data_IF_951640032523
#
_entry.id   IF_951640032523
#
_cell.length_a   1.000
_cell.length_b   1.000
_cell.length_c   1.000
_cell.angle_alpha   90.00
_cell.angle_beta   90.00
_cell.angle_gamma   90.00
#
_symmetry.space_group_name_H-M   'P 1'
#
loop_
_entity.id
_entity.type
_entity.pdbx_description
1 polymer ?
#
# COMPACT_ATOMS: atom_id res chain seq x y z
N UNK A 1 44.71 6.00 49.44
CA UNK A 1 45.11 7.13 49.01
C UNK A 1 43.67 7.55 48.85
N UNK A 2 42.91 8.40 49.51
CA UNK A 2 41.60 9.35 49.88
C UNK A 2 41.85 10.33 48.89
N UNK A 3 40.85 10.73 48.28
CA UNK A 3 40.39 11.79 48.60
C UNK A 3 38.38 11.97 47.58
N UNK A 4 37.55 12.68 48.76
CA UNK A 4 36.59 12.52 48.05
C UNK A 4 35.73 14.57 47.87
N UNK A 5 35.13 14.60 47.03
CA UNK A 5 34.84 16.35 47.41
C UNK A 5 33.39 16.43 45.76
N UNK A 6 32.78 16.53 45.98
CA UNK A 6 31.14 17.18 46.46
C UNK A 6 31.47 18.77 45.81
N UNK A 7 30.22 18.85 44.84
CA UNK A 7 29.34 20.01 44.69
C UNK A 7 28.68 19.73 43.64
N UNK A 8 27.48 19.68 44.05
CA UNK A 8 26.26 21.08 44.36
C UNK A 8 25.99 21.40 42.77
N UNK A 9 24.18 20.89 42.95
CA UNK A 9 23.25 21.62 42.34
C UNK A 9 23.06 22.43 41.73
N UNK A 10 22.30 22.31 40.07
CA UNK A 10 20.91 22.40 40.53
C UNK A 10 19.48 21.52 40.04
N UNK A 11 19.06 21.25 40.82
CA UNK A 11 17.71 20.59 40.70
C UNK A 11 16.88 21.60 39.56
N UNK A 12 16.78 21.59 38.08
CA UNK A 12 15.86 22.72 37.60
C UNK A 12 15.03 21.99 37.91
N UNK A 13 14.00 23.03 38.38
CA UNK A 13 12.38 23.21 38.13
C UNK A 13 12.17 23.18 36.86
N UNK A 14 11.80 22.28 36.08
CA UNK A 14 10.94 22.42 35.21
C UNK A 14 9.96 23.17 35.05
N UNK A 15 9.28 23.68 34.11
CA UNK A 15 8.32 24.01 34.08
C UNK A 15 6.91 23.46 34.26
N UNK A 16 6.44 23.39 35.17
CA UNK A 16 4.93 22.39 34.97
C UNK A 16 3.99 23.24 33.90
N UNK A 17 3.88 22.64 33.03
CA UNK A 17 3.14 22.90 32.02
C UNK A 17 2.27 22.02 32.07
N UNK A 18 1.34 22.68 33.04
CA UNK A 18 -0.10 21.95 33.19
C UNK A 18 -1.14 22.20 32.35
N UNK A 19 -1.72 21.90 31.66
CA UNK A 19 -3.40 22.10 31.33
C UNK A 19 -4.03 22.65 30.17
N UNK A 20 -2.88 22.84 29.09
CA UNK A 20 -4.23 23.44 28.13
C UNK A 20 -3.95 22.51 26.82
N UNK A 21 -3.09 21.47 26.81
CA UNK A 21 -3.42 20.25 25.46
C UNK A 21 -4.32 19.22 25.53
N UNK A 22 -4.75 19.12 26.57
CA UNK A 22 -5.93 17.97 26.42
C UNK A 22 -7.02 18.51 25.67
N UNK A 23 -7.77 19.28 25.77
CA UNK A 23 -8.49 20.16 24.82
C UNK A 23 -9.32 19.91 23.31
N UNK A 24 -7.19 20.25 22.68
CA UNK A 24 -7.28 19.91 21.36
C UNK A 24 -7.51 19.19 20.43
N UNK A 25 -7.06 18.04 21.13
CA UNK A 25 -6.96 16.35 20.55
C UNK A 25 -8.24 15.94 19.95
N UNK A 26 -9.32 16.44 20.75
CA UNK A 26 -10.95 15.74 20.27
C UNK A 26 -11.26 16.79 19.16
N UNK A 27 -11.04 17.80 18.77
CA UNK A 27 -11.41 18.63 17.72
C UNK A 27 -9.87 18.53 16.67
N UNK A 28 -9.11 18.21 16.39
CA UNK A 28 -7.67 17.73 15.58
C UNK A 28 -8.08 16.08 15.08
N UNK A 29 -8.83 15.42 15.49
CA UNK A 29 -9.32 13.87 15.55
C UNK A 29 -10.34 14.14 14.13
N UNK A 30 -11.44 14.50 14.53
CA UNK A 30 -12.69 14.72 14.31
C UNK A 30 -12.28 15.72 13.13
N UNK A 31 -11.25 16.51 12.98
CA UNK A 31 -11.18 16.83 11.26
C UNK A 31 -10.42 16.02 10.38
N UNK A 32 -9.16 15.10 11.02
CA UNK A 32 -8.96 14.09 10.69
C UNK A 32 -9.86 13.34 9.72
N UNK A 33 -10.94 12.27 10.71
CA UNK A 33 -11.80 11.70 10.05
C UNK A 33 -12.97 12.49 9.67
N UNK A 34 -13.33 13.71 9.23
CA UNK A 34 -14.29 14.00 8.55
C UNK A 34 -13.90 14.38 7.05
N UNK A 35 -12.71 14.29 6.65
CA UNK A 35 -11.83 14.34 5.34
C UNK A 35 -11.85 15.62 5.09
N UNK A 36 -11.84 16.72 6.07
CA UNK A 36 -11.47 18.24 6.01
C UNK A 36 -9.97 18.05 5.07
N UNK A 37 -9.27 18.19 4.22
CA UNK A 37 -8.13 18.25 3.89
C UNK A 37 -7.39 19.10 4.11
N UNK A 38 -6.03 18.66 4.28
CA UNK A 38 -5.11 19.72 4.89
C UNK A 38 -5.24 21.06 4.91
N UNK A 39 -5.68 22.53 3.87
CA UNK A 39 -5.99 22.99 4.23
C UNK A 39 -6.87 23.51 5.40
N UNK A 40 -8.15 22.62 5.38
CA UNK A 40 -8.85 23.07 6.87
C UNK A 40 -8.81 22.27 8.44
N UNK A 41 -7.32 21.87 7.78
CA UNK A 41 -6.45 21.57 9.33
C UNK A 41 -5.07 22.78 9.42
N UNK A 42 -4.81 23.32 8.59
CA UNK A 42 -3.87 24.36 8.30
C UNK A 42 -4.61 25.88 8.80
N UNK A 43 -5.84 26.13 8.47
CA UNK A 43 -6.77 26.93 9.12
C UNK A 43 -7.25 26.90 10.44
N UNK A 44 -7.49 25.73 10.85
CA UNK A 44 -8.10 25.82 12.31
C UNK A 44 -6.44 25.82 13.21
N UNK A 45 -5.25 25.43 12.50
CA UNK A 45 -4.08 25.31 13.93
C UNK A 45 -3.46 27.09 13.80
N UNK A 46 -4.01 27.59 12.81
CA UNK A 46 -3.56 29.05 12.18
C UNK A 46 -4.11 30.30 13.73
N UNK A 47 -5.72 29.68 14.04
CA UNK A 47 -5.70 30.51 15.50
C UNK A 47 -5.41 29.70 16.60
N UNK A 48 -4.73 28.81 16.50
CA UNK A 48 -4.45 28.42 17.56
C UNK A 48 -2.71 28.62 18.42
N UNK A 49 -2.90 29.02 20.14
CA UNK A 49 -1.47 29.16 20.65
C UNK A 49 -0.70 28.05 20.34
N UNK A 50 0.29 27.52 19.28
CA UNK A 50 0.89 26.90 19.27
C UNK A 50 1.78 27.21 19.89
N UNK A 51 2.93 25.96 20.52
CA UNK A 51 4.27 26.51 20.87
C UNK A 51 5.39 26.66 20.08
N UNK A 52 6.40 26.89 19.82
CA UNK A 52 6.86 27.46 19.21
C UNK A 52 7.87 26.28 18.27
N UNK A 53 8.17 24.91 19.31
CA UNK A 53 8.44 24.04 18.79
C UNK A 53 6.86 22.80 17.78
N UNK A 54 6.13 23.31 17.86
CA UNK A 54 5.19 22.67 17.09
C UNK A 54 5.06 23.71 15.99
N UNK A 55 4.78 24.74 16.29
CA UNK A 55 5.37 25.78 14.85
C UNK A 55 6.31 25.96 14.18
N UNK A 56 7.52 24.97 14.86
CA UNK A 56 8.44 24.34 13.64
C UNK A 56 8.23 23.11 13.18
N UNK A 57 7.80 22.29 13.87
CA UNK A 57 7.17 21.12 13.07
C UNK A 57 6.16 21.62 11.89
N UNK A 58 5.31 22.38 12.26
CA UNK A 58 4.48 22.75 11.13
C UNK A 58 5.08 23.37 9.50
N UNK A 59 5.87 24.69 9.66
CA UNK A 59 6.69 25.28 9.12
C UNK A 59 7.53 23.85 8.25
N UNK A 60 8.13 22.85 8.80
CA UNK A 60 8.91 22.09 8.35
C UNK A 60 8.25 21.09 7.37
N UNK A 61 6.97 20.66 7.94
CA UNK A 61 5.42 19.79 7.28
C UNK A 61 5.17 20.69 6.07
N UNK A 62 5.06 22.02 6.05
CA UNK A 62 4.26 23.40 4.76
C UNK A 62 5.83 22.89 4.00
N UNK A 63 7.19 22.82 4.11
CA UNK A 63 8.01 23.16 3.55
C UNK A 63 8.43 21.58 2.49
N UNK A 64 7.88 20.62 3.13
CA UNK A 64 7.79 19.29 2.52
C UNK A 64 6.81 18.86 1.67
N UNK A 65 5.73 19.71 2.24
CA UNK A 65 4.47 19.79 1.02
C UNK A 65 4.24 20.39 -0.31
N UNK A 66 4.99 21.76 -0.52
CA UNK A 66 5.27 22.68 -1.41
C UNK A 66 6.12 21.68 -2.26
N UNK A 67 7.03 20.94 -2.01
CA UNK A 67 8.22 20.31 -2.74
C UNK A 67 7.59 19.37 -4.12
N UNK A 68 6.33 19.12 -3.53
CA UNK A 68 5.61 17.74 -4.68
C UNK A 68 5.14 18.24 -5.85
N UNK A 69 4.41 20.05 -5.78
CA UNK A 69 3.95 20.20 -7.21
C UNK A 69 4.44 20.66 -7.98
N UNK A 70 6.10 20.75 -8.06
CA UNK A 70 6.81 21.39 -9.28
C UNK A 70 7.37 20.33 -10.47
N UNK A 71 6.68 18.86 -10.06
CA UNK A 71 7.17 17.85 -11.28
C UNK A 71 6.45 17.25 -12.14
N UNK A 72 5.60 18.45 -12.59
CA UNK A 72 4.38 17.97 -13.04
C UNK A 72 4.49 18.45 -15.32
N UNK A 73 5.61 18.64 -15.57
CA UNK A 73 6.19 19.07 -17.09
C UNK A 73 7.07 18.11 -17.52
N UNK A 74 6.99 16.95 -17.70
CA UNK A 74 8.12 16.43 -18.60
C UNK A 74 7.72 14.65 -18.74
N UNK A 75 6.07 13.96 -19.26
CA UNK A 75 6.11 12.70 -19.91
C UNK A 75 5.21 13.00 -21.28
N UNK A 76 6.43 13.50 -22.02
CA UNK A 76 6.33 13.39 -23.59
C UNK A 76 6.83 12.28 -24.39
N UNK A 77 7.49 11.22 -23.53
CA UNK A 77 8.15 10.48 -23.99
C UNK A 77 8.44 9.29 -24.07
N UNK A 78 6.89 8.37 -24.05
CA UNK A 78 6.85 6.52 -23.59
C UNK A 78 5.51 6.09 -24.56
N UNK A 79 5.36 6.66 -26.19
CA UNK A 79 5.10 5.92 -26.96
C UNK A 79 5.23 4.36 -27.15
N UNK A 80 6.79 4.38 -26.80
CA UNK A 80 7.02 2.43 -27.27
C UNK A 80 6.49 1.74 -27.22
N UNK A 81 5.97 1.21 -25.83
CA UNK A 81 5.64 0.28 -24.90
C UNK A 81 4.55 0.06 -25.33
N UNK A 82 3.82 0.04 -26.00
CA UNK A 82 2.94 -0.82 -27.08
C UNK A 82 2.84 -2.08 -27.12
N UNK A 83 4.27 -2.11 -27.66
CA UNK A 83 4.92 -3.50 -27.91
C UNK A 83 5.15 -4.52 -26.96
N UNK A 84 5.94 -4.12 -26.37
CA UNK A 84 6.09 -4.69 -24.63
C UNK A 84 5.19 -5.64 -23.88
N UNK A 85 3.93 -5.71 -24.07
CA UNK A 85 3.10 -6.37 -23.44
C UNK A 85 2.87 -7.68 -24.83
N UNK A 86 2.98 -7.26 -25.85
CA UNK A 86 2.82 -8.05 -27.11
C UNK A 86 4.00 -8.84 -26.89
N UNK A 87 5.29 -8.71 -27.04
CA UNK A 87 6.50 -9.61 -26.95
C UNK A 87 6.41 -10.25 -25.50
N UNK A 88 6.14 -10.23 -24.27
CA UNK A 88 5.71 -10.89 -23.55
C UNK A 88 4.28 -11.80 -23.55
N UNK A 89 3.50 -11.72 -24.38
CA UNK A 89 2.49 -12.13 -24.22
C UNK A 89 2.98 -13.68 -25.51
N UNK A 90 3.97 -12.92 -26.63
CA UNK A 90 3.96 -14.03 -27.60
C UNK A 90 5.23 -14.76 -26.71
N UNK A 91 6.29 -14.12 -26.00
CA UNK A 91 7.37 -15.25 -25.21
C UNK A 91 6.55 -16.24 -24.58
N UNK A 92 5.61 -16.23 -23.61
CA UNK A 92 4.53 -16.82 -22.84
C UNK A 92 3.97 -17.72 -23.40
N UNK A 93 3.12 -17.70 -24.74
CA UNK A 93 2.35 -18.52 -25.49
C UNK A 93 3.71 -19.10 -26.28
N UNK A 94 5.04 -19.31 -26.81
CA UNK A 94 5.90 -19.53 -27.27
C UNK A 94 6.16 -20.95 -26.16
N UNK A 95 6.51 -20.28 -25.12
CA UNK A 95 6.86 -20.94 -23.67
C UNK A 95 6.46 -21.71 -23.19
N UNK A 96 5.17 -21.28 -22.61
CA UNK A 96 3.85 -22.27 -22.33
C UNK A 96 2.65 -22.24 -22.82
N UNK A 97 2.16 -22.28 -23.76
CA UNK A 97 0.88 -22.32 -24.95
C UNK A 97 0.11 -23.48 -24.72
N UNK A 98 1.27 -24.46 -24.43
CA UNK A 98 0.54 -25.96 -24.69
C UNK A 98 -0.02 -26.70 -23.52
N UNK A 99 0.66 -26.67 -22.70
CA UNK A 99 0.12 -27.17 -21.23
C UNK A 99 -0.77 -26.49 -20.22
N UNK A 100 -0.78 -25.57 -19.84
CA UNK A 100 -2.18 -24.71 -19.79
C UNK A 100 -2.99 -24.56 -20.58
N UNK A 101 -3.77 -25.47 -21.41
CA UNK A 101 -4.75 -24.99 -22.06
C UNK A 101 -5.57 -23.61 -21.40
N UNK A 102 -6.06 -22.55 -22.54
CA UNK A 102 -6.72 -21.44 -22.31
C UNK A 102 -7.97 -22.25 -21.51
N UNK A 103 -8.67 -22.06 -20.11
CA UNK A 103 -9.64 -22.46 -19.55
C UNK A 103 -10.42 -21.78 -20.78
N UNK A 104 -11.32 -22.94 -21.01
CA UNK A 104 -12.48 -22.35 -22.17
C UNK A 104 -12.96 -21.22 -21.20
N UNK A 105 -13.66 -20.02 -21.97
CA UNK A 105 -14.50 -19.18 -21.15
C UNK A 105 -15.55 -19.93 -20.73
N UNK A 106 -15.44 -19.97 -19.13
CA UNK A 106 -16.32 -20.45 -18.50
C UNK A 106 -17.80 -19.54 -18.64
N UNK A 107 -18.51 -20.76 -19.41
CA UNK A 107 -20.14 -19.63 -19.50
C UNK A 107 -20.54 -19.85 -18.26
N UNK A 108 -20.27 -18.98 -17.88
CA UNK A 108 -21.41 -19.00 -16.60
C UNK A 108 -22.87 -18.30 -16.56
N UNK A 109 -23.64 -19.74 -16.09
CA UNK A 109 -25.34 -19.82 -16.88
C UNK A 109 -25.37 -18.46 -16.26
N UNK A 110 -26.06 -17.20 -16.85
CA UNK A 110 -26.60 -15.82 -16.36
C UNK A 110 -28.06 -16.35 -15.64
N UNK A 111 -27.48 -16.36 -14.89
CA UNK A 111 -29.00 -16.21 -13.89
C UNK A 111 -29.87 -15.07 -13.74
N UNK A 112 -30.91 -15.24 -14.27
CA UNK A 112 -31.69 -14.45 -14.30
C UNK A 112 -32.30 -13.51 -12.98
N UNK A 113 -31.42 -13.27 -12.22
CA UNK A 113 -31.10 -12.52 -10.49
C UNK A 113 -32.39 -11.68 -10.85
N UNK A 114 -34.28 -12.00 -10.54
CA UNK A 114 -35.10 -10.63 -10.89
C UNK A 114 -34.16 -9.56 -10.25
N UNK A 115 -34.21 -8.41 -10.59
CA UNK A 115 -34.04 -7.34 -10.18
C UNK A 115 -35.12 -6.98 -9.41
N UNK A 116 -34.54 -7.06 -7.80
CA UNK A 116 -35.32 -6.47 -6.54
C UNK A 116 -35.16 -4.99 -6.52
N UNK A 117 -35.36 -4.07 -7.44
CA UNK A 117 -35.39 -2.45 -6.87
C UNK A 117 -36.22 -2.62 -5.54
N UNK A 118 -35.22 -2.40 -4.70
CA UNK A 118 -36.53 -1.33 -3.11
C UNK A 118 -36.94 -0.65 -3.51
N UNK A 119 -37.97 -0.36 -2.98
CA UNK A 119 -38.66 0.79 -3.22
C UNK A 119 -37.58 2.25 -2.91
N UNK A 120 -37.67 3.05 -3.89
CA UNK A 120 -36.30 3.91 -3.51
C UNK A 120 -37.28 4.74 -2.18
N UNK A 121 -36.52 5.38 -1.06
CA UNK A 121 -37.21 5.82 -0.05
C UNK A 121 -37.21 7.62 -0.73
N UNK A 122 -38.87 7.62 -0.49
CA UNK A 122 -39.16 9.11 -0.34
C UNK A 122 -38.47 10.49 0.21
N UNK A 123 -37.90 11.13 -0.80
CA UNK A 123 -36.91 11.95 -0.84
C UNK A 123 -37.48 13.21 0.83
N UNK A 124 -36.78 12.80 2.00
CA UNK A 124 -36.90 13.68 3.14
C UNK A 124 -36.64 15.02 2.94
N UNK A 125 -38.23 15.98 2.62
CA UNK A 125 -37.95 17.68 2.17
C UNK A 125 -36.77 18.64 3.24
N UNK A 126 -36.73 18.02 4.06
CA UNK A 126 -36.10 18.70 5.54
C UNK A 126 -34.76 18.42 5.67
N UNK A 127 -33.68 17.90 5.03
CA UNK A 127 -32.49 17.81 5.34
C UNK A 127 -31.84 18.87 4.03
N UNK A 128 -31.61 19.62 4.30
CA UNK A 128 -30.66 21.40 3.70
C UNK A 128 -29.00 20.40 4.28
N UNK A 129 -28.37 19.29 3.67
CA UNK A 129 -27.44 19.38 4.13
C UNK A 129 -26.57 19.97 3.12
N UNK A 130 -26.10 20.85 3.51
CA UNK A 130 -24.94 21.21 2.62
C UNK A 130 -23.59 20.77 1.86
N UNK A 131 -23.32 19.21 2.04
CA UNK A 131 -22.60 17.58 1.85
C UNK A 131 -22.60 17.85 0.91
N UNK A 132 -23.56 17.88 -0.50
CA UNK A 132 -23.65 16.86 -1.63
C UNK A 132 -22.86 17.62 -2.82
N UNK A 133 -21.86 18.67 -2.68
CA UNK A 133 -21.23 19.33 -3.44
C UNK A 133 -19.55 19.16 -3.62
N UNK A 134 -19.21 18.09 -2.52
CA UNK A 134 -18.08 17.91 -2.13
C UNK A 134 -17.47 16.21 -2.79
N UNK A 135 -18.43 15.92 -4.00
CA UNK A 135 -18.33 14.83 -4.83
C UNK A 135 -16.64 14.91 -5.38
N UNK A 136 -15.91 14.30 -4.57
CA UNK A 136 -14.35 14.28 -5.20
C UNK A 136 -14.35 13.84 -6.59
N UNK A 137 -14.09 14.58 -7.47
CA UNK A 137 -14.18 13.97 -8.81
C UNK A 137 -12.66 13.40 -8.87
N UNK A 138 -12.73 11.76 -8.82
CA UNK A 138 -11.48 10.73 -8.97
C UNK A 138 -11.27 10.88 -10.27
N UNK A 139 -10.24 11.78 -10.92
CA UNK A 139 -9.70 11.82 -12.38
C UNK A 139 -9.68 10.17 -12.99
N UNK A 140 -10.44 10.17 -14.23
CA UNK A 140 -10.84 8.74 -14.80
C UNK A 140 -9.36 8.69 -15.25
N UNK A 141 -8.51 8.78 -15.67
CA UNK A 141 -7.11 8.69 -15.90
C UNK A 141 -6.12 8.16 -14.19
N UNK A 142 -6.48 9.07 -13.62
CA UNK A 142 -6.01 8.09 -12.14
C UNK A 142 -6.86 6.96 -11.85
N UNK A 143 -8.15 6.76 -11.64
CA UNK A 143 -8.63 5.36 -11.65
C UNK A 143 -8.00 5.01 -12.74
N UNK A 144 -7.96 4.86 -13.70
CA UNK A 144 -6.96 3.99 -14.92
C UNK A 144 -5.72 3.23 -14.51
N UNK A 145 -4.66 4.13 -14.25
CA UNK A 145 -4.02 4.08 -13.96
C UNK A 145 -3.66 2.91 -12.47
N UNK A 146 -4.68 3.06 -11.72
CA UNK A 146 -4.71 2.50 -10.68
C UNK A 146 -4.95 0.48 -10.55
N UNK A 147 -6.03 0.86 -11.51
CA UNK A 147 -6.61 -0.50 -12.11
C UNK A 147 -5.89 -0.91 -13.46
N UNK A 148 -4.72 -0.56 -13.55
CA UNK A 148 -3.46 -1.26 -14.70
C UNK A 148 -2.41 -1.38 -13.35
N UNK A 149 -2.41 -1.11 -12.73
CA UNK A 149 -1.32 -1.36 -11.23
C UNK A 149 -1.60 -2.59 -10.96
N UNK A 150 -3.07 -2.71 -10.55
CA UNK A 150 -3.70 -3.90 -10.05
C UNK A 150 -3.87 -4.92 -10.62
N UNK A 151 -4.18 -4.65 -11.82
CA UNK A 151 -3.79 -5.74 -13.31
C UNK A 151 -2.37 -6.48 -13.21
N UNK A 152 -1.22 -5.51 -12.84
CA UNK A 152 -0.09 -6.24 -13.03
C UNK A 152 0.80 -6.72 -12.12
N UNK A 153 0.22 -5.91 -10.60
CA UNK A 153 0.16 -6.81 -9.31
C UNK A 153 -0.52 -8.20 -9.27
N UNK A 154 -1.39 -8.33 -9.52
CA UNK A 154 -2.27 -9.45 -9.64
C UNK A 154 -1.83 -10.67 -10.57
N UNK A 155 -1.00 -10.15 -11.64
CA UNK A 155 -0.37 -10.62 -12.40
C UNK A 155 1.11 -12.09 -12.09
N UNK A 156 1.61 -10.55 -11.23
CA UNK A 156 3.14 -10.96 -10.49
C UNK A 156 2.62 -12.24 -9.20
N UNK A 157 1.64 -11.91 -8.75
CA UNK A 157 1.20 -12.37 -7.67
C UNK A 157 0.61 -14.13 -7.67
N UNK A 158 -0.11 -13.70 -9.62
CA UNK A 158 -0.40 -15.31 -9.46
C UNK A 158 0.64 -16.43 -10.43
N UNK A 159 2.04 -15.46 -10.97
CA UNK A 159 2.77 -16.31 -11.07
C UNK A 159 3.87 -16.20 -9.78
N UNK A 160 3.97 -15.55 -9.26
CA UNK A 160 4.38 -16.15 -7.75
C UNK A 160 3.43 -17.07 -7.04
N UNK A 161 2.92 -17.32 -7.25
CA UNK A 161 2.09 -18.28 -6.58
C UNK A 161 1.92 -20.21 -7.14
N UNK A 162 2.22 -19.55 -8.18
CA UNK A 162 2.04 -21.11 -9.65
C UNK A 162 3.45 -21.21 -9.23
N UNK A 163 4.91 -20.65 -9.02
CA UNK A 163 6.38 -20.74 -8.48
C UNK A 163 6.03 -21.59 -7.22
N UNK A 164 5.35 -21.31 -6.20
CA UNK A 164 5.40 -21.97 -5.51
C UNK A 164 4.30 -22.99 -4.47
N UNK A 165 3.77 -23.41 -6.01
CA UNK A 165 2.55 -24.20 -5.51
C UNK A 165 1.38 -23.54 -4.62
N UNK A 166 1.21 -22.44 -4.40
CA UNK A 166 0.21 -21.64 -4.11
C UNK A 166 -0.95 -21.30 -4.42
N UNK A 167 -2.11 -21.13 -3.58
CA UNK A 167 -3.20 -20.88 -4.41
C UNK A 167 -2.86 -18.95 -4.59
N UNK A 168 -3.40 -18.77 -5.85
CA UNK A 168 -3.06 -17.47 -6.52
C UNK A 168 -4.19 -16.18 -5.66
N UNK A 169 -5.85 -16.90 -5.42
CA UNK A 169 -6.54 -15.72 -4.41
C UNK A 169 -6.41 -15.96 -3.01
N UNK A 170 -5.67 -17.07 -2.04
CA UNK A 170 -5.86 -17.12 -1.08
C UNK A 170 -4.18 -17.08 -0.18
N UNK A 171 -3.53 -17.73 -0.75
CA UNK A 171 -2.50 -17.95 -0.23
C UNK A 171 -2.41 -19.11 1.05
N UNK A 172 -3.51 -20.18 1.37
CA UNK A 172 -3.67 -20.76 2.29
C UNK A 172 -4.51 -19.89 3.40
N UNK A 173 -4.64 -18.82 3.70
CA UNK A 173 -5.28 -17.31 4.68
C UNK A 173 -6.91 -17.82 4.75
N UNK A 174 -7.20 -18.32 3.82
CA UNK A 174 -9.23 -18.22 3.53
C UNK A 174 -9.11 -20.38 4.26
N UNK A 175 -9.76 -20.52 4.95
CA UNK A 175 -10.57 -22.14 5.10
C UNK A 175 -11.37 -22.31 4.40
N UNK A 176 -12.57 -21.65 3.72
CA UNK A 176 -13.18 -22.00 2.95
C UNK A 176 -13.09 -21.08 1.25
N UNK A 177 -11.87 -21.24 0.84
CA UNK A 177 -11.56 -19.99 -0.55
C UNK A 177 -11.92 -21.18 -1.57
N UNK A 178 -13.27 -20.83 -2.58
CA UNK A 178 -14.05 -21.41 -3.25
C UNK A 178 -13.04 -22.10 -5.18
N UNK A 179 -11.50 -21.60 -4.75
CA UNK A 179 -10.40 -22.38 -5.83
C UNK A 179 -9.64 -23.31 -4.87
N UNK A 180 -9.54 -23.33 -3.61
CA UNK A 180 -8.81 -24.35 -3.28
C UNK A 180 -9.48 -25.25 -2.25
N UNK A 181 -10.24 -24.37 -1.70
CA UNK A 181 -11.09 -25.46 -0.25
C UNK A 181 -10.49 -25.21 0.89
N UNK A 182 -9.52 -23.86 0.92
CA UNK A 182 -8.82 -23.77 2.49
C UNK A 182 -7.35 -24.55 2.33
N UNK A 183 -6.80 -25.32 1.21
CA UNK A 183 -5.88 -25.72 0.93
C UNK A 183 -5.01 -25.34 0.02
N UNK A 184 -4.59 -24.12 0.51
CA UNK A 184 -3.69 -23.07 -0.75
C UNK A 184 -2.41 -22.31 -0.32
N UNK A 185 -2.06 -23.33 0.60
CA UNK A 185 -0.55 -22.63 1.78
C UNK A 185 0.38 -23.07 0.10
N UNK A 186 1.69 -22.49 0.27
CA UNK A 186 3.15 -22.62 -0.60
C UNK A 186 3.64 -24.33 -0.42
N UNK A 187 3.48 -25.04 -1.73
CA UNK A 187 3.68 -26.24 -1.76
C UNK A 187 2.72 -27.24 -1.84
N UNK A 188 1.11 -26.77 -1.63
CA UNK A 188 0.38 -27.42 -1.36
C UNK A 188 0.08 -28.14 -2.68
N UNK A 189 0.24 -27.63 -3.67
CA UNK A 189 0.27 -27.89 -5.22
C UNK A 189 1.88 -28.01 -6.09
N UNK A 190 1.92 -29.20 -6.42
CA UNK A 190 3.39 -29.04 -7.24
C UNK A 190 3.73 -28.00 -7.79
N UNK A 191 4.74 -27.04 -7.51
CA UNK A 191 5.39 -25.81 -8.05
C UNK A 191 5.25 -26.19 -9.47
N UNK A 192 5.88 -24.98 -10.12
CA UNK A 192 5.81 -24.64 -11.67
C UNK A 192 7.80 -24.69 -11.87
N UNK A 193 8.36 -26.17 -12.12
CA UNK A 193 9.63 -25.85 -12.27
C UNK A 193 10.10 -24.62 -12.67
N UNK A 194 9.78 -24.09 -13.92
CA UNK A 194 10.72 -23.05 -14.72
C UNK A 194 10.49 -21.83 -13.67
N UNK A 195 9.37 -21.55 -13.14
CA UNK A 195 8.90 -20.39 -12.63
C UNK A 195 9.54 -20.62 -11.35
N UNK A 196 9.67 -21.67 -10.72
CA UNK A 196 10.60 -21.77 -9.53
C UNK A 196 12.13 -21.56 -9.39
N UNK A 197 12.50 -22.26 -10.45
CA UNK A 197 14.14 -21.82 -10.82
C UNK A 197 14.44 -20.48 -11.28
N UNK A 198 13.62 -20.07 -11.89
CA UNK A 198 13.72 -18.61 -12.31
C UNK A 198 13.35 -17.38 -10.84
N UNK A 199 12.28 -17.66 -10.30
CA UNK A 199 12.06 -17.39 -9.63
C UNK A 199 12.90 -17.03 -7.85
N UNK A 200 12.79 -18.56 -7.30
CA UNK A 200 12.91 -18.76 -6.20
C UNK A 200 14.19 -19.21 -5.84
N UNK A 201 14.55 -20.02 -6.50
CA UNK A 201 16.49 -20.71 -6.94
C UNK A 201 17.05 -19.33 -6.24
N UNK A 202 17.26 -18.28 -7.04
CA UNK A 202 18.29 -17.33 -6.61
C UNK A 202 18.24 -16.62 -5.70
N UNK A 203 17.20 -16.46 -4.95
CA UNK A 203 16.89 -16.00 -3.72
C UNK A 203 17.58 -16.88 -2.44
N UNK A 204 16.56 -18.07 -2.70
CA UNK A 204 16.70 -19.10 -1.25
C UNK A 204 18.78 -18.64 -1.68
N UNK A 205 19.28 -18.77 -2.74
CA UNK A 205 20.97 -18.76 -2.93
C UNK A 205 21.77 -18.06 -1.88
N UNK A 206 20.82 -16.83 -2.43
CA UNK A 206 21.29 -15.25 -1.53
C UNK A 206 21.15 -15.37 -0.04
N UNK A 207 20.36 -16.11 0.72
CA UNK A 207 20.05 -16.42 2.08
C UNK A 207 20.96 -16.89 2.17
N UNK A 208 21.18 -18.33 1.80
CA UNK A 208 21.93 -19.65 2.07
C UNK A 208 23.73 -18.71 2.35
N UNK A 209 24.45 -17.63 1.13
CA UNK A 209 25.27 -17.29 1.20
C UNK A 209 25.55 -16.10 2.35
N UNK A 210 24.27 -15.13 2.82
CA UNK A 210 24.23 -14.57 3.67
C UNK A 210 24.34 -15.39 5.55
N UNK A 211 24.03 -16.51 5.61
CA UNK A 211 23.88 -17.36 6.24
C UNK A 211 25.41 -18.02 7.03
N UNK A 212 25.93 -18.49 6.04
CA UNK A 212 27.19 -18.66 6.07
C UNK A 212 28.16 -17.74 5.36
N UNK A 213 28.50 -16.85 6.14
CA UNK A 213 29.92 -15.89 5.98
C UNK A 213 30.93 -17.02 5.71
N UNK A 214 31.26 -16.75 4.60
CA UNK A 214 32.70 -17.96 4.12
C UNK A 214 33.74 -17.22 5.40
N UNK A 215 34.70 -18.34 5.52
CA UNK A 215 35.25 -18.17 6.74
C UNK A 215 36.62 -17.50 6.31
N UNK A 216 36.68 -16.28 6.44
CA UNK A 216 37.43 -15.49 5.86
C UNK A 216 39.21 -15.88 5.94
N UNK A 217 39.43 -16.00 5.27
CA UNK A 217 40.34 -16.51 4.63
C UNK A 217 41.76 -15.33 5.04
N UNK A 218 41.60 -15.33 6.43
CA UNK A 218 42.76 -14.01 7.16
C UNK A 218 43.87 -14.55 8.55
N UNK A 219 44.00 -16.19 8.35
CA UNK A 219 44.98 -16.85 8.67
C UNK A 219 45.63 -17.97 7.62
N UNK A 220 46.14 -17.06 6.86
CA UNK A 220 47.06 -17.92 6.40
C UNK A 220 49.11 -17.27 6.42
N UNK A 221 49.20 -18.00 7.24
CA UNK A 221 50.97 -17.81 7.90
C UNK A 221 51.75 -17.58 6.70
#
# INVERSE_FOLDING_TARGET
MSDPTRADDPTGEGPSGQGAGAAALPLLLGLLQGGGGLPSLMMALAEAPLTPEQRAVMELLGALGSRRDDDDDDDDDDDDDIDEPRRRAAWRAARYGTRYGASPPVSEPVVDVPFYSPPEPEPDPSSSDPSADEMVCVDVRTLARMRQELASLREVNDTLAAALGACRACWGGEAHCPLCGGHGSSGASPPDPPLFEALVVPAVRRMRARAHPSPTTEDSP
#
